data_IF_011282041262
#
_entry.id   IF_011282041262
#
_cell.length_a   1.000
_cell.length_b   1.000
_cell.length_c   1.000
_cell.angle_alpha   90.00
_cell.angle_beta   90.00
_cell.angle_gamma   90.00
#
_symmetry.space_group_name_H-M   'P 1'
#
loop_
_entity.id
_entity.type
_entity.pdbx_description
1 polymer ?
#
# COMPACT_ATOMS: atom_id res chain seq x y z
N UNK A 1 0.20 27.08 -24.66
CA UNK A 1 -0.10 25.30 -24.64
C UNK A 1 -0.65 24.86 -23.41
N UNK A 2 -1.60 24.07 -22.96
CA UNK A 2 -2.06 24.02 -21.92
C UNK A 2 -0.90 22.39 -21.37
N UNK A 3 -0.43 22.84 -20.34
CA UNK A 3 0.37 22.08 -19.79
C UNK A 3 -0.60 20.44 -19.20
N UNK A 4 -1.12 19.64 -20.07
CA UNK A 4 -1.81 18.25 -19.40
C UNK A 4 -0.69 18.30 -18.72
N UNK A 5 -0.84 18.36 -17.27
CA UNK A 5 -0.35 17.72 -16.06
C UNK A 5 -0.79 16.23 -16.23
N UNK A 6 0.19 15.08 -16.77
CA UNK A 6 -0.10 13.44 -16.88
C UNK A 6 0.09 13.12 -15.08
N UNK A 7 -0.91 13.14 -14.95
CA UNK A 7 -0.84 12.69 -13.33
C UNK A 7 -0.60 11.18 -13.68
N UNK A 8 0.22 10.85 -13.00
CA UNK A 8 1.17 9.50 -13.06
C UNK A 8 0.28 8.63 -12.42
N UNK A 9 -0.66 7.41 -12.47
CA UNK A 9 -1.31 7.10 -11.89
C UNK A 9 -0.53 5.37 -11.67
N UNK A 10 -1.24 4.62 -10.68
CA UNK A 10 -0.46 3.36 -10.24
C UNK A 10 -1.59 1.97 -10.25
N UNK A 11 -1.40 1.06 -10.99
CA UNK A 11 -2.15 0.37 -10.69
C UNK A 11 -2.21 -0.34 -8.88
N UNK A 12 -3.56 -0.81 -7.81
CA UNK A 12 -3.45 -0.95 -6.82
C UNK A 12 -3.28 -2.66 -7.07
N UNK A 13 -1.76 -3.24 -6.48
CA UNK A 13 -1.25 -4.22 -6.45
C UNK A 13 -2.93 -5.72 -6.07
N UNK A 14 -3.79 -5.04 -5.31
CA UNK A 14 -4.76 -5.96 -4.40
C UNK A 14 -6.44 -5.74 -5.11
N UNK A 15 -6.50 -4.52 -5.59
CA UNK A 15 -7.99 -4.35 -6.20
C UNK A 15 -8.32 -4.10 -7.83
N UNK A 16 -7.05 -3.87 -7.85
CA UNK A 16 -6.72 -3.36 -9.57
C UNK A 16 -7.38 -2.10 -9.55
N UNK A 17 -7.81 -1.10 -9.09
CA UNK A 17 -8.05 0.10 -9.20
C UNK A 17 -6.77 0.74 -9.54
N UNK A 18 -6.69 1.87 -10.25
CA UNK A 18 -5.77 3.03 -10.70
C UNK A 18 -5.62 4.01 -9.40
N UNK A 19 -4.64 4.22 -8.76
CA UNK A 19 -3.93 5.45 -7.77
C UNK A 19 -3.50 6.71 -8.69
N UNK A 20 -3.93 7.65 -8.39
CA UNK A 20 -2.83 8.79 -8.92
C UNK A 20 -2.39 8.44 -7.90
N UNK A 21 -0.78 9.35 -8.63
CA UNK A 21 0.38 9.09 -7.43
C UNK A 21 0.29 10.30 -6.58
N UNK A 22 -0.46 11.57 -6.94
CA UNK A 22 -0.74 12.30 -5.95
C UNK A 22 -2.00 12.46 -4.39
N UNK A 23 -2.60 10.81 -4.58
CA UNK A 23 -3.41 10.10 -3.68
C UNK A 23 -2.61 10.20 -2.23
N UNK A 24 -3.51 10.55 -1.46
CA UNK A 24 -2.80 10.41 -0.39
C UNK A 24 -2.85 9.02 0.51
N UNK A 25 -3.64 8.32 -0.77
CA UNK A 25 -4.08 6.77 -0.28
C UNK A 25 -3.11 5.96 -0.67
N UNK A 26 -2.17 6.80 -1.77
CA UNK A 26 -1.30 5.75 -2.17
C UNK A 26 -0.18 5.28 -1.36
N UNK A 27 -0.16 3.93 -1.20
CA UNK A 27 1.03 3.25 -0.52
C UNK A 27 2.26 2.59 -1.45
N UNK A 28 3.03 2.86 -1.15
CA UNK A 28 4.06 1.64 -1.64
C UNK A 28 4.74 1.18 -0.58
N UNK A 29 4.65 -0.62 -1.24
CA UNK A 29 5.09 -1.41 -0.59
C UNK A 29 6.42 -2.04 -1.17
N UNK A 30 7.32 -1.91 -0.66
CA UNK A 30 8.65 -2.75 -1.02
C UNK A 30 9.53 -4.20 -0.61
N UNK A 31 9.04 -4.92 -1.41
CA UNK A 31 9.33 -6.74 -1.41
C UNK A 31 10.71 -6.84 -1.58
N UNK A 32 11.60 -6.78 -0.40
CA UNK A 32 12.90 -7.36 -0.41
C UNK A 32 12.80 -8.66 -0.39
N UNK A 33 13.50 -9.25 -1.55
CA UNK A 33 13.87 -10.74 -1.80
C UNK A 33 15.07 -11.05 -0.85
N UNK A 34 14.79 -11.96 0.02
CA UNK A 34 16.47 -13.01 0.33
C UNK A 34 17.04 -13.54 -1.13
N UNK A 35 18.34 -13.20 -0.95
CA UNK A 35 18.69 -13.64 -2.02
C UNK A 35 19.20 -13.59 -3.43
N UNK A 36 19.54 -12.31 -3.49
CA UNK A 36 19.72 -11.14 -5.05
C UNK A 36 18.81 -10.99 -6.32
N UNK A 37 17.30 -11.63 -5.88
CA UNK A 37 16.74 -11.14 -6.73
C UNK A 37 15.68 -9.79 -6.47
N UNK A 38 15.69 -9.03 -7.86
CA UNK A 38 15.50 -7.59 -8.01
C UNK A 38 14.29 -7.84 -6.70
N UNK A 39 14.76 -6.02 -5.75
CA UNK A 39 13.27 -5.56 -5.33
C UNK A 39 12.24 -4.99 -5.70
N UNK A 40 11.15 -5.33 -5.44
CA UNK A 40 10.04 -4.72 -5.94
C UNK A 40 9.33 -4.44 -5.77
N UNK A 41 8.63 -3.13 -6.39
CA UNK A 41 7.85 -1.84 -5.59
C UNK A 41 6.32 -2.67 -6.07
N UNK A 42 5.52 -2.50 -5.25
CA UNK A 42 3.97 -2.68 -5.13
C UNK A 42 3.23 -1.68 -5.03
N UNK A 43 1.98 -0.99 -5.61
CA UNK A 43 1.80 0.05 -5.32
C UNK A 43 0.13 -0.54 -4.72
N UNK A 44 -0.45 0.04 -3.79
CA UNK A 44 -1.46 -0.06 -2.94
C UNK A 44 -2.49 1.05 -2.67
N UNK A 45 -3.72 0.91 -2.59
CA UNK A 45 -4.31 1.48 -1.89
C UNK A 45 -4.52 1.34 -0.42
N UNK A 46 -4.24 2.01 0.59
CA UNK A 46 -3.80 2.35 1.88
C UNK A 46 -5.05 1.27 2.54
N UNK A 47 -6.36 1.29 2.15
CA UNK A 47 -7.60 0.41 2.89
C UNK A 47 -7.42 -0.45 2.61
N UNK A 48 -6.56 -1.28 1.10
CA UNK A 48 -6.81 -2.67 0.62
C UNK A 48 -5.32 -3.09 1.47
N UNK A 49 -4.36 -2.32 1.94
CA UNK A 49 -3.21 -2.69 2.89
C UNK A 49 -3.74 -2.69 3.85
N UNK A 50 -4.30 -2.25 4.70
CA UNK A 50 -4.69 -2.28 5.90
C UNK A 50 -5.92 -3.71 5.94
N UNK A 51 -6.96 -3.90 5.31
CA UNK A 51 -7.84 -5.06 5.06
C UNK A 51 -6.73 -6.44 4.72
N UNK A 52 -5.87 -6.35 3.94
CA UNK A 52 -4.88 -7.67 3.81
C UNK A 52 -4.45 -8.07 5.56
N UNK A 53 -3.54 -7.11 5.82
CA UNK A 53 -2.68 -7.25 7.01
C UNK A 53 -3.08 -7.21 8.20
N UNK A 54 -4.46 -6.75 7.95
CA UNK A 54 -5.32 -7.22 9.63
C UNK A 54 -6.35 -7.72 9.54
N UNK A 55 -6.70 -9.46 9.05
CA UNK A 55 -7.33 -10.40 9.13
C UNK A 55 -7.74 -10.30 11.30
N UNK A 56 -6.80 -9.89 12.26
CA UNK A 56 -7.25 -10.34 13.54
C UNK A 56 -6.17 -9.43 14.73
N UNK A 57 -6.09 -8.03 14.18
CA UNK A 57 -5.87 -6.81 15.07
C UNK A 57 -7.04 -5.93 15.56
N UNK A 58 -7.09 -6.60 16.69
CA UNK A 58 -8.71 -5.44 16.99
C UNK A 58 -7.94 -3.40 16.80
N UNK A 59 -7.94 -3.01 15.67
CA UNK A 59 -7.44 -1.65 16.40
C UNK A 59 -8.43 -0.97 17.25
N UNK A 60 -7.76 -0.94 18.38
CA UNK A 60 -8.15 -0.15 19.88
C UNK A 60 -8.17 -1.18 21.08
N UNK A 61 -7.79 -2.73 21.02
CA UNK A 61 -7.69 -3.56 22.22
C UNK A 61 -6.41 -3.04 22.59
N UNK A 62 -6.01 -2.85 23.86
CA UNK A 62 -4.93 -2.96 24.83
C UNK A 62 -4.42 -4.44 24.70
N UNK A 63 -3.41 -4.55 24.41
CA UNK A 63 -3.02 -5.91 24.84
C UNK A 63 -2.85 -5.84 26.30
N UNK A 64 -3.32 -7.06 27.11
CA UNK A 64 -3.17 -6.82 28.44
C UNK A 64 -1.93 -7.41 28.71
N UNK A 65 -1.21 -6.47 29.40
CA UNK A 65 -0.14 -6.49 30.11
C UNK A 65 -0.11 -7.46 31.21
N UNK A 66 0.84 -8.49 30.47
CA UNK A 66 0.73 -9.92 31.74
C UNK A 66 1.67 -9.56 32.62
N UNK A 67 0.40 -9.86 33.86
CA UNK A 67 0.51 -9.74 35.35
C UNK A 67 1.87 -9.77 35.89
#
# INVERSE_FOLDING_TARGET
MKDERRTTRYVCAFCTGAIPETSPDLRRVTIATLDGFPVQDLFAHRACVVRAVSPEIPLGEALDEEP
#
